data_IF_274622963816
#
_entry.id   IF_274622963816
#
_cell.length_a   1.000
_cell.length_b   1.000
_cell.length_c   1.000
_cell.angle_alpha   90.00
_cell.angle_beta   90.00
_cell.angle_gamma   90.00
#
_symmetry.space_group_name_H-M   'P 1'
#
loop_
_entity.id
_entity.type
_entity.pdbx_description
1 polymer ?
#
# COMPACT_ATOMS: atom_id res chain seq x y z
N UNK A 1 -33.23 20.68 40.58
CA UNK A 1 -32.37 18.83 39.63
C UNK A 1 -31.60 18.46 40.27
N UNK A 2 -31.23 17.94 41.06
CA UNK A 2 -30.59 17.54 42.12
C UNK A 2 -28.61 17.49 40.91
N UNK A 3 -27.69 17.37 41.86
CA UNK A 3 -26.66 17.06 41.23
C UNK A 3 -26.54 16.00 40.58
N UNK A 4 -26.93 14.95 41.75
CA UNK A 4 -27.08 13.14 41.38
C UNK A 4 -28.12 13.22 40.20
N UNK A 5 -29.20 13.72 39.86
CA UNK A 5 -30.41 13.47 38.61
C UNK A 5 -29.50 14.09 37.62
N UNK A 6 -28.31 15.01 37.67
CA UNK A 6 -28.26 15.85 36.52
C UNK A 6 -26.44 14.31 36.11
N UNK A 7 -26.18 14.01 36.75
CA UNK A 7 -25.14 12.74 36.78
C UNK A 7 -25.79 11.62 36.21
N UNK A 8 -26.80 11.01 36.48
CA UNK A 8 -27.98 10.12 36.14
C UNK A 8 -28.12 10.34 34.70
N UNK A 9 -28.72 11.44 34.41
CA UNK A 9 -29.51 11.87 33.37
C UNK A 9 -27.91 11.85 31.94
N UNK A 10 -26.95 12.46 32.51
CA UNK A 10 -25.68 12.41 31.93
C UNK A 10 -25.39 10.98 31.26
N UNK A 11 -25.35 10.15 32.27
CA UNK A 11 -24.60 8.89 31.85
C UNK A 11 -26.13 8.07 31.14
N UNK A 12 -27.00 8.03 31.63
CA UNK A 12 -27.88 7.98 30.36
C UNK A 12 -28.03 8.11 28.78
N UNK A 13 -27.88 9.43 28.98
CA UNK A 13 -27.51 10.05 27.59
C UNK A 13 -26.25 9.80 27.11
N UNK A 14 -25.23 9.25 27.72
CA UNK A 14 -23.94 8.09 27.58
C UNK A 14 -24.26 7.26 26.98
N UNK A 15 -25.22 6.10 27.31
CA UNK A 15 -25.25 4.86 27.55
C UNK A 15 -26.05 4.69 26.03
N UNK A 16 -27.18 5.33 26.17
CA UNK A 16 -28.24 5.58 24.76
C UNK A 16 -27.78 5.62 23.56
N UNK A 17 -26.65 7.01 23.34
CA UNK A 17 -25.81 7.37 22.72
C UNK A 17 -25.12 5.87 22.26
N UNK A 18 -24.13 5.38 23.15
CA UNK A 18 -23.09 3.97 22.84
C UNK A 18 -23.81 2.69 22.25
N UNK A 19 -25.10 2.95 22.53
CA UNK A 19 -26.12 1.47 21.76
C UNK A 19 -26.36 2.12 20.74
N UNK A 20 -26.90 3.36 20.14
CA UNK A 20 -27.23 3.90 18.95
C UNK A 20 -25.70 3.33 18.24
N UNK A 21 -24.91 3.85 18.27
CA UNK A 21 -23.50 3.82 17.46
C UNK A 21 -23.40 2.06 17.34
N UNK A 22 -23.54 0.98 18.76
CA UNK A 22 -23.53 -0.34 18.20
C UNK A 22 -24.57 -1.06 16.91
N UNK A 23 -25.92 -0.22 17.27
CA UNK A 23 -26.80 -0.58 16.61
C UNK A 23 -26.18 -0.28 15.18
N UNK A 24 -26.00 0.91 15.13
CA UNK A 24 -25.51 1.29 13.91
C UNK A 24 -24.45 0.93 12.43
N UNK A 25 -23.61 0.59 13.74
CA UNK A 25 -21.98 -0.29 13.26
C UNK A 25 -22.06 -1.96 13.79
N UNK A 26 -23.51 -2.31 13.32
CA UNK A 26 -23.96 -3.87 13.63
C UNK A 26 -23.11 -4.75 13.22
N UNK A 27 -22.67 -5.75 13.77
CA UNK A 27 -21.78 -6.70 13.75
C UNK A 27 -21.32 -7.76 12.48
N UNK A 28 -22.04 -7.10 11.64
CA UNK A 28 -22.06 -7.66 10.30
C UNK A 28 -20.67 -6.75 9.58
N UNK A 29 -20.52 -5.70 9.96
CA UNK A 29 -19.76 -4.44 9.52
C UNK A 29 -18.52 -4.80 10.19
N UNK A 30 -17.21 -5.20 10.12
CA UNK A 30 -16.50 -5.47 10.73
C UNK A 30 -15.83 -4.56 11.45
N UNK A 31 -16.26 -3.10 11.43
CA UNK A 31 -15.61 -1.83 11.97
C UNK A 31 -15.93 -1.61 13.19
N UNK A 32 -14.75 -2.36 14.07
CA UNK A 32 -14.68 -2.56 15.53
C UNK A 32 -15.19 -0.75 16.11
N UNK A 33 -16.42 -0.48 17.18
CA UNK A 33 -16.66 0.70 17.93
C UNK A 33 -15.37 0.84 18.39
N UNK A 34 -14.82 1.88 17.91
CA UNK A 34 -14.07 2.85 19.26
C UNK A 34 -14.54 3.22 19.92
N UNK A 35 -14.22 3.25 21.30
CA UNK A 35 -12.71 2.96 22.03
C UNK A 35 -12.54 2.06 22.73
N UNK A 36 -13.74 0.74 22.67
CA UNK A 36 -13.58 -0.32 23.86
C UNK A 36 -13.20 -1.38 23.00
N UNK A 37 -13.43 -1.91 21.80
CA UNK A 37 -13.09 -3.25 21.38
C UNK A 37 -11.61 -2.98 20.03
N UNK A 38 -10.27 -2.64 20.73
CA UNK A 38 -9.17 -2.82 20.32
C UNK A 38 -8.40 -4.39 20.20
N UNK A 39 -9.13 -5.15 20.62
CA UNK A 39 -8.57 -7.05 20.65
C UNK A 39 -8.42 -7.27 19.20
N UNK A 40 -9.50 -7.08 18.38
CA UNK A 40 -9.28 -7.64 16.74
C UNK A 40 -8.09 -7.24 16.41
N UNK A 41 -7.16 -6.50 16.39
CA UNK A 41 -6.01 -5.90 16.25
C UNK A 41 -4.64 -6.32 16.79
N UNK A 42 -5.32 -7.28 17.20
CA UNK A 42 -3.65 -8.29 18.03
C UNK A 42 -4.26 -9.56 17.87
N UNK A 43 -5.35 -10.07 17.63
CA UNK A 43 -5.88 -11.27 17.25
C UNK A 43 -5.59 -12.05 15.74
N UNK A 44 -5.61 -11.26 14.51
CA UNK A 44 -5.24 -11.74 13.38
C UNK A 44 -3.77 -11.97 13.31
N UNK A 45 -3.78 -12.94 12.89
CA UNK A 45 -2.11 -13.32 12.94
C UNK A 45 -2.10 -12.90 11.24
N UNK A 46 -0.79 -12.01 10.61
CA UNK A 46 -1.02 -11.52 9.12
C UNK A 46 -0.55 -12.93 8.88
N UNK A 47 -1.20 -13.18 6.93
CA UNK A 47 -0.45 -14.33 6.48
C UNK A 47 1.34 -14.28 6.62
N UNK A 48 1.78 -15.72 6.73
CA UNK A 48 2.84 -15.41 6.77
C UNK A 48 3.94 -15.19 5.63
N UNK A 49 3.21 -15.00 4.34
CA UNK A 49 3.70 -14.98 2.76
C UNK A 49 3.06 -13.67 2.51
N UNK A 50 3.75 -12.87 1.69
CA UNK A 50 3.17 -11.58 1.11
C UNK A 50 4.01 -11.32 -0.32
N UNK A 51 2.96 -10.57 -0.72
CA UNK A 51 3.17 -10.78 -1.82
C UNK A 51 3.05 -8.95 -2.33
N UNK A 52 4.34 -8.34 -3.02
CA UNK A 52 4.45 -6.76 -2.46
C UNK A 52 5.11 -6.62 -4.51
N UNK A 53 4.96 -5.26 -4.69
CA UNK A 53 5.40 -5.61 -6.02
C UNK A 53 6.25 -4.34 -6.37
N UNK A 54 6.93 -4.14 -7.28
CA UNK A 54 8.30 -3.32 -7.25
C UNK A 54 8.40 -2.68 -8.89
N UNK A 55 8.72 -1.68 -8.62
CA UNK A 55 9.98 -1.38 -10.67
C UNK A 55 11.03 -1.46 -9.88
N UNK A 56 11.39 -2.13 -11.41
CA UNK A 56 12.74 -1.86 -11.66
C UNK A 56 13.27 -1.30 -13.21
N UNK A 57 14.35 -0.60 -13.25
CA UNK A 57 14.67 0.02 -14.30
C UNK A 57 15.70 -0.46 -14.97
N UNK A 58 15.91 -0.48 -16.42
CA UNK A 58 16.60 -1.37 -17.30
C UNK A 58 17.61 0.14 -17.64
N UNK A 59 16.76 0.76 -18.21
CA UNK A 59 17.55 1.99 -19.23
C UNK A 59 16.93 3.06 -18.30
N UNK A 60 17.79 4.43 -18.56
CA UNK A 60 17.33 5.37 -18.04
C UNK A 60 18.16 6.73 -18.87
N UNK A 61 17.52 7.33 -19.53
CA UNK A 61 17.99 8.44 -20.45
C UNK A 61 18.84 7.70 -21.55
N UNK A 62 18.55 6.92 -22.17
CA UNK A 62 19.16 6.17 -23.07
C UNK A 62 20.18 5.49 -22.50
N UNK A 63 20.45 5.25 -21.32
CA UNK A 63 21.70 4.72 -20.95
C UNK A 63 21.17 3.32 -19.84
N UNK A 64 21.66 2.60 -20.84
CA UNK A 64 21.47 1.04 -19.90
C UNK A 64 22.13 1.32 -18.46
N UNK A 65 21.18 0.58 -17.83
CA UNK A 65 22.10 0.25 -16.30
C UNK A 65 22.62 -0.76 -16.52
N UNK A 66 23.76 -1.08 -15.81
CA UNK A 66 24.73 -2.24 -15.51
C UNK A 66 23.82 -3.55 -15.36
N UNK A 67 23.11 -3.39 -13.79
CA UNK A 67 21.92 -4.02 -13.27
C UNK A 67 20.75 -3.09 -12.95
N UNK A 68 19.88 -3.58 -13.46
CA UNK A 68 18.49 -3.17 -13.09
C UNK A 68 17.92 -2.65 -11.49
N UNK A 69 18.10 -1.31 -11.49
CA UNK A 69 18.04 -0.91 -10.54
C UNK A 69 16.35 -0.69 -9.80
N UNK A 70 16.57 -1.00 -8.81
CA UNK A 70 15.02 -0.94 -8.13
C UNK A 70 13.92 0.61 -7.55
N UNK A 71 13.46 1.14 -7.48
CA UNK A 71 12.99 2.22 -7.45
C UNK A 71 13.20 2.57 -5.86
N UNK A 72 13.68 1.52 -5.06
CA UNK A 72 14.30 1.71 -3.47
C UNK A 72 15.29 1.97 -3.24
N UNK A 73 16.29 1.66 -4.27
CA UNK A 73 17.56 1.56 -4.62
C UNK A 73 17.86 3.26 -5.48
N UNK A 74 17.39 3.83 -6.78
CA UNK A 74 17.32 4.95 -7.69
C UNK A 74 17.35 6.41 -6.98
N UNK A 75 18.22 6.44 -6.03
CA UNK A 75 18.52 7.47 -5.18
C UNK A 75 19.20 8.34 -6.39
N UNK A 76 19.93 7.92 -6.91
CA UNK A 76 21.31 9.23 -8.01
C UNK A 76 20.38 9.35 -9.10
N UNK A 77 19.61 8.41 -9.73
CA UNK A 77 19.18 8.48 -11.05
C UNK A 77 17.59 9.07 -10.89
N UNK A 78 16.72 9.02 -9.83
CA UNK A 78 15.26 9.54 -9.71
C UNK A 78 15.09 9.57 -8.16
N UNK A 79 15.71 10.79 -8.03
CA UNK A 79 16.01 10.95 -6.20
C UNK A 79 14.52 11.64 -6.20
N UNK A 80 13.63 12.31 -6.29
CA UNK A 80 11.88 12.28 -6.03
C UNK A 80 10.96 11.10 -6.12
N UNK A 81 11.19 10.12 -6.50
CA UNK A 81 10.82 9.05 -6.61
C UNK A 81 11.16 7.72 -5.37
N UNK A 82 12.49 7.96 -5.27
CA UNK A 82 13.14 6.97 -4.13
C UNK A 82 12.74 7.23 -2.94
N UNK A 83 12.06 5.92 -2.71
CA UNK A 83 11.51 5.54 -1.11
C UNK A 83 10.29 6.69 -1.16
N UNK A 84 10.14 7.01 -1.72
CA UNK A 84 8.41 8.06 -1.77
C UNK A 84 7.28 7.05 -1.48
N UNK A 85 6.53 7.53 0.13
CA UNK A 85 5.81 6.61 -0.30
C UNK A 85 4.18 6.47 -1.32
N UNK A 86 4.60 7.85 -1.63
CA UNK A 86 3.33 7.84 -2.70
C UNK A 86 3.52 7.08 -3.83
N UNK A 87 4.91 7.01 -4.50
CA UNK A 87 5.52 6.23 -5.99
C UNK A 87 5.17 5.01 -5.38
N UNK A 88 5.48 4.25 -4.09
CA UNK A 88 5.62 2.68 -3.43
C UNK A 88 4.08 2.47 -3.65
N UNK A 89 3.26 3.73 -2.94
CA UNK A 89 1.78 3.26 -3.37
C UNK A 89 1.38 2.69 -4.74
N UNK A 90 1.59 4.48 -5.63
CA UNK A 90 0.87 3.94 -6.33
C UNK A 90 1.72 2.22 -7.75
N UNK A 91 3.20 2.32 -7.26
CA UNK A 91 3.76 1.20 -7.82
C UNK A 91 2.58 -0.38 -7.28
N UNK A 92 2.04 -0.57 -6.10
CA UNK A 92 1.45 -1.84 -5.70
C UNK A 92 0.01 -1.41 -6.13
N UNK A 93 -0.54 -0.54 -6.62
CA UNK A 93 -1.70 -0.32 -6.92
C UNK A 93 -1.69 -0.97 -8.72
N UNK A 94 -0.65 -0.16 -9.69
CA UNK A 94 -0.20 -1.07 -10.62
C UNK A 94 -0.18 -2.54 -10.73
N UNK A 95 1.11 -3.02 -10.19
CA UNK A 95 0.98 -4.20 -9.87
C UNK A 95 -0.17 -5.47 -9.73
N UNK A 96 -0.95 -4.38 -8.27
CA UNK A 96 -2.35 -5.30 -8.42
C UNK A 96 -3.44 -5.08 -9.65
N UNK A 97 -3.17 -4.04 -10.39
CA UNK A 97 -4.08 -3.49 -11.29
C UNK A 97 -3.87 -4.73 -12.44
N UNK A 98 -2.80 -4.96 -12.64
CA UNK A 98 -1.97 -6.12 -13.60
C UNK A 98 -2.28 -7.66 -13.31
N UNK A 99 -2.08 -7.64 -12.17
CA UNK A 99 -2.24 -9.22 -11.57
C UNK A 99 -3.89 -9.85 -11.34
N UNK A 100 -4.84 -8.67 -11.47
CA UNK A 100 -6.32 -8.94 -11.56
C UNK A 100 -6.59 -8.86 -13.31
N UNK A 101 -5.94 -8.44 -14.18
CA UNK A 101 -6.30 -8.37 -15.34
C UNK A 101 -7.09 -7.33 -15.42
N UNK A 102 -6.93 -6.17 -14.91
CA UNK A 102 -8.01 -4.85 -15.07
C UNK A 102 -6.66 -3.75 -15.84
N UNK A 103 -6.46 -3.71 -17.45
CA UNK A 103 -5.87 -3.62 -17.83
C UNK A 103 -6.20 -1.84 -18.04
N UNK A 104 -7.36 -1.34 -18.07
CA UNK A 104 -7.72 -0.03 -17.91
C UNK A 104 -7.09 0.58 -16.85
N UNK A 105 -7.18 -0.37 -15.69
CA UNK A 105 -7.06 0.28 -14.22
C UNK A 105 -5.32 0.58 -14.62
N UNK A 106 -4.32 -0.70 -14.80
CA UNK A 106 -3.29 -1.08 -15.22
C UNK A 106 -2.84 0.59 -16.32
N UNK A 107 -2.72 0.69 -17.17
CA UNK A 107 -2.97 1.64 -18.03
C UNK A 107 -2.52 3.11 -17.37
N UNK A 108 -3.83 3.75 -16.19
CA UNK A 108 -4.12 4.56 -15.65
C UNK A 108 -3.20 4.73 -14.52
N UNK A 109 -2.92 3.91 -13.84
CA UNK A 109 -1.63 3.85 -13.25
C UNK A 109 -0.17 4.16 -13.82
N UNK A 110 -0.05 3.30 -14.42
CA UNK A 110 1.10 3.77 -15.41
C UNK A 110 1.22 4.90 -15.76
N UNK A 111 0.43 5.39 -16.54
CA UNK A 111 0.37 6.54 -16.72
C UNK A 111 0.47 7.76 -16.19
N UNK A 112 0.09 7.57 -14.61
CA UNK A 112 0.22 8.54 -13.29
C UNK A 112 1.65 8.46 -12.80
N UNK A 113 2.50 7.01 -13.05
CA UNK A 113 3.92 6.83 -12.55
C UNK A 113 4.52 7.43 -13.55
N UNK A 114 4.58 7.38 -15.15
CA UNK A 114 5.12 8.55 -15.51
C UNK A 114 5.56 9.47 -15.47
N UNK A 115 3.44 10.29 -15.00
CA UNK A 115 3.71 11.57 -15.06
C UNK A 115 4.24 12.28 -13.80
N UNK A 116 4.06 11.54 -13.14
CA UNK A 116 4.43 11.91 -11.71
C UNK A 116 5.70 11.89 -11.34
N UNK A 117 5.87 10.77 -11.38
CA UNK A 117 8.01 9.97 -11.14
C UNK A 117 8.52 10.01 -11.52
N UNK A 118 8.47 10.18 -13.17
CA UNK A 118 9.23 10.11 -14.04
C UNK A 118 9.74 11.30 -14.69
N UNK A 119 8.77 12.59 -14.34
CA UNK A 119 8.89 13.74 -15.13
C UNK A 119 10.25 14.28 -15.18
N UNK A 120 11.22 13.84 -14.17
CA UNK A 120 12.65 14.14 -14.47
C UNK A 120 13.31 13.69 -15.60
N UNK A 121 13.00 12.89 -15.50
CA UNK A 121 13.76 11.70 -16.65
C UNK A 121 13.21 11.80 -18.58
N UNK A 122 13.86 11.97 -19.26
CA UNK A 122 13.24 12.24 -20.66
C UNK A 122 12.80 10.80 -21.54
N UNK A 123 13.76 9.59 -20.90
CA UNK A 123 13.04 8.25 -21.18
C UNK A 123 13.49 7.28 -20.27
N UNK A 124 12.56 6.15 -19.83
CA UNK A 124 13.21 5.32 -18.94
C UNK A 124 12.69 3.51 -19.59
N UNK A 125 12.99 2.64 -19.60
CA UNK A 125 12.78 1.37 -19.35
C UNK A 125 12.48 0.74 -18.35
N UNK A 126 11.56 0.15 -17.98
CA UNK A 126 11.44 -0.14 -16.43
C UNK A 126 10.68 -1.87 -16.88
N UNK A 127 10.74 -2.31 -15.44
CA UNK A 127 9.72 -3.76 -15.27
C UNK A 127 8.82 -3.14 -13.97
N UNK A 128 7.71 -4.11 -14.41
CA UNK A 128 6.96 -3.96 -13.10
C UNK A 128 7.44 -5.71 -12.43
N UNK A 129 7.88 -5.79 -11.58
CA UNK A 129 8.04 -7.07 -10.86
C UNK A 129 6.89 -7.51 -9.14
N UNK A 130 6.74 -8.88 -9.37
CA UNK A 130 5.85 -9.38 -8.54
C UNK A 130 6.94 -10.10 -7.60
N UNK A 131 6.95 -9.67 -5.98
CA UNK A 131 7.92 -10.23 -5.45
C UNK A 131 7.18 -10.34 -4.34
N UNK A 132 7.27 -11.58 -4.39
CA UNK A 132 7.03 -12.75 -2.60
C UNK A 132 7.82 -13.01 -1.58
N UNK A 133 7.48 -12.95 -0.41
CA UNK A 133 8.15 -12.79 0.61
C UNK A 133 7.97 -13.49 1.99
N UNK A 134 8.43 -13.84 2.79
CA UNK A 134 7.88 -14.44 4.27
C UNK A 134 8.41 -13.49 4.85
N UNK A 135 7.83 -12.99 6.07
CA UNK A 135 7.58 -12.18 7.26
C UNK A 135 8.44 -11.78 7.83
N UNK A 136 8.92 -12.77 8.53
CA UNK A 136 10.24 -13.72 9.30
C UNK A 136 11.11 -13.73 8.60
N UNK A 137 11.53 -13.75 7.42
CA UNK A 137 12.93 -14.10 6.55
C UNK A 137 13.02 -12.68 6.23
N UNK A 138 12.16 -11.54 6.00
CA UNK A 138 12.25 -10.68 5.15
C UNK A 138 12.88 -9.10 6.21
N UNK A 139 12.39 -9.34 7.35
CA UNK A 139 13.67 -8.75 8.35
C UNK A 139 14.98 -9.04 8.86
N UNK A 140 15.46 -10.31 8.55
CA UNK A 140 16.48 -10.67 8.55
C UNK A 140 17.81 -10.43 7.64
N UNK A 141 17.55 -10.93 6.17
CA UNK A 141 18.37 -10.69 5.16
C UNK A 141 17.55 -10.35 4.12
N UNK A 142 16.49 -9.38 3.68
CA UNK A 142 16.01 -8.64 3.02
C UNK A 142 15.62 -9.58 1.88
N UNK A 143 15.43 -11.05 1.72
CA UNK A 143 15.37 -11.82 0.89
C UNK A 143 13.70 -11.65 0.39
N UNK A 144 13.69 -12.12 -0.96
CA UNK A 144 12.41 -12.71 -1.61
C UNK A 144 12.20 -13.83 -1.71
N UNK A 145 11.05 -14.73 -1.49
CA UNK A 145 11.02 -16.18 -1.86
C UNK A 145 10.78 -16.62 -3.42
N UNK A 146 10.13 -15.57 -4.12
CA UNK A 146 10.01 -15.42 -5.98
C UNK A 146 10.00 -13.95 -6.26
N UNK A 147 10.55 -13.82 -7.38
CA UNK A 147 10.54 -12.83 -7.83
C UNK A 147 10.13 -12.81 -9.67
N UNK A 148 9.51 -12.38 -10.46
CA UNK A 148 8.64 -12.70 -11.15
C UNK A 148 8.38 -11.43 -12.44
N UNK A 149 8.86 -10.75 -13.52
CA UNK A 149 8.46 -9.51 -14.18
C UNK A 149 7.04 -9.75 -14.51
N UNK A 150 6.05 -9.08 -14.62
CA UNK A 150 4.78 -9.31 -14.61
C UNK A 150 4.57 -8.35 -15.62
N UNK A 151 4.99 -7.00 -15.95
CA UNK A 151 4.56 -6.27 -17.35
C UNK A 151 5.89 -5.41 -17.94
N UNK A 152 6.11 -4.72 -18.67
CA UNK A 152 7.17 -4.06 -19.02
C UNK A 152 7.07 -2.78 -19.58
N UNK A 153 7.13 -1.78 -18.98
CA UNK A 153 6.73 -0.40 -19.54
C UNK A 153 7.99 0.46 -20.11
N UNK A 154 7.56 1.59 -20.77
CA UNK A 154 8.31 2.39 -21.21
C UNK A 154 7.59 3.70 -21.56
N UNK A 155 8.67 4.49 -21.04
CA UNK A 155 8.43 5.85 -20.93
C UNK A 155 9.10 6.64 -22.27
N UNK A 156 8.48 7.04 -23.07
CA UNK A 156 9.24 8.46 -24.06
C UNK A 156 8.87 9.66 -24.02
#
# INVERSE_FOLDING_TARGET
MDRTDRLVALGLAFVLSYLAVLAWHGPENNEEAYPVFNWSLFSEIPDRTFTDYSVRFTSIDGRDLLEPVYFEQARTELPRMYQNPGAYRLIQQLGGAIDRGDDAAADGFEAALEERWLEEVDSAEYEVVRRTFDILDRRTCDCFLEETVIEQGEKR
#
